data_IF_911666621047
#
_entry.id   IF_911666621047
#
_cell.length_a   1.000
_cell.length_b   1.000
_cell.length_c   1.000
_cell.angle_alpha   90.00
_cell.angle_beta   90.00
_cell.angle_gamma   90.00
#
_symmetry.space_group_name_H-M   'P 1'
#
loop_
_entity.id
_entity.type
_entity.pdbx_description
1 polymer ?
#
# COMPACT_ATOMS: atom_id res chain seq x y z
N UNK A 1 56.09 61.47 -19.95
CA UNK A 1 56.06 59.96 -20.07
C UNK A 1 54.90 59.34 -19.03
N UNK A 2 53.86 59.27 -19.56
CA UNK A 2 52.28 59.06 -19.07
C UNK A 2 52.32 57.39 -18.82
N UNK A 3 52.41 57.30 -17.33
CA UNK A 3 51.96 55.81 -17.21
C UNK A 3 50.40 54.93 -17.12
N UNK A 4 50.09 54.80 -18.03
CA UNK A 4 48.81 54.35 -17.75
C UNK A 4 48.43 52.70 -16.53
N UNK A 5 47.60 53.08 -15.68
CA UNK A 5 47.61 51.81 -14.85
C UNK A 5 46.27 51.24 -15.66
N UNK A 6 46.33 49.86 -15.92
CA UNK A 6 45.28 49.13 -16.42
C UNK A 6 44.76 48.45 -14.94
N UNK A 7 43.69 48.41 -14.79
CA UNK A 7 43.11 48.23 -13.69
C UNK A 7 42.57 46.51 -14.09
N UNK A 8 42.53 45.45 -13.83
CA UNK A 8 42.15 44.31 -14.27
C UNK A 8 40.69 44.18 -13.32
N UNK A 9 39.31 44.40 -14.32
CA UNK A 9 38.22 43.64 -14.11
C UNK A 9 38.59 42.25 -13.69
N UNK A 10 38.15 41.99 -12.91
CA UNK A 10 37.54 40.12 -11.88
C UNK A 10 36.59 40.03 -12.24
N UNK A 11 35.76 39.41 -13.21
CA UNK A 11 34.73 38.94 -13.19
C UNK A 11 34.73 37.61 -12.85
N UNK A 12 33.65 37.90 -11.35
CA UNK A 12 33.34 36.27 -10.38
C UNK A 12 32.38 35.62 -11.22
N UNK A 13 32.58 34.85 -11.92
CA UNK A 13 31.84 33.93 -12.48
C UNK A 13 31.00 33.07 -11.25
N UNK A 14 30.02 33.92 -10.74
CA UNK A 14 29.26 32.75 -9.59
C UNK A 14 28.29 31.73 -10.40
N UNK A 15 29.12 30.33 -9.94
CA UNK A 15 28.29 29.54 -10.47
C UNK A 15 27.04 29.58 -9.66
N UNK A 16 25.77 29.76 -10.05
CA UNK A 16 24.35 29.42 -9.28
C UNK A 16 24.06 27.66 -9.48
N UNK A 17 24.83 26.95 -8.61
CA UNK A 17 24.48 25.90 -8.46
C UNK A 17 22.91 26.32 -7.82
N UNK A 18 22.00 25.21 -9.13
CA UNK A 18 20.91 25.04 -8.85
C UNK A 18 20.67 23.96 -8.08
N UNK A 19 20.37 23.97 -6.38
CA UNK A 19 20.28 23.01 -5.47
C UNK A 19 18.82 22.12 -6.30
N UNK A 20 18.94 21.04 -7.14
CA UNK A 20 17.96 20.54 -7.68
C UNK A 20 17.64 19.93 -5.93
N UNK A 21 16.52 20.54 -5.49
CA UNK A 21 15.94 19.70 -4.28
C UNK A 21 15.70 18.41 -4.64
N UNK A 22 15.99 17.05 -4.22
CA UNK A 22 15.74 15.62 -4.65
C UNK A 22 14.20 15.62 -4.29
N UNK A 23 13.14 15.81 -5.46
CA UNK A 23 12.00 15.63 -5.23
C UNK A 23 11.77 14.44 -5.35
N UNK A 24 12.23 13.58 -3.35
CA UNK A 24 11.76 12.46 -2.86
C UNK A 24 10.26 11.65 -4.00
N UNK A 25 10.55 10.45 -4.90
CA UNK A 25 9.53 9.31 -4.46
C UNK A 25 8.05 9.96 -3.57
N UNK A 26 6.57 9.46 -4.54
CA UNK A 26 5.60 9.83 -3.55
C UNK A 26 5.80 9.16 -1.80
N UNK A 27 5.52 9.65 -1.05
CA UNK A 27 5.55 9.19 0.37
C UNK A 27 6.69 9.00 0.89
N UNK A 28 8.02 9.30 0.02
CA UNK A 28 9.04 9.19 0.67
C UNK A 28 9.63 9.05 2.19
N UNK A 29 8.61 9.63 2.57
CA UNK A 29 8.43 10.21 4.52
C UNK A 29 8.28 9.54 5.23
N UNK A 30 7.17 8.25 4.80
CA UNK A 30 6.46 7.24 5.21
C UNK A 30 7.18 6.38 5.57
N UNK A 31 8.39 6.03 3.80
CA UNK A 31 9.49 4.87 3.95
C UNK A 31 10.53 5.42 4.95
N UNK A 32 10.83 6.07 5.15
CA UNK A 32 11.51 6.85 5.85
C UNK A 32 10.99 6.74 7.56
N UNK A 33 10.10 6.81 8.06
CA UNK A 33 9.49 6.42 9.35
C UNK A 33 10.24 5.03 9.68
N UNK A 34 9.42 4.32 8.48
CA UNK A 34 9.75 2.44 8.64
C UNK A 34 11.07 2.63 8.20
N UNK A 35 12.09 2.97 7.80
CA UNK A 35 13.54 2.56 7.55
C UNK A 35 14.08 2.84 8.95
N UNK A 36 13.45 4.21 9.77
CA UNK A 36 13.94 4.59 10.89
C UNK A 36 13.70 3.51 12.03
N UNK A 37 11.98 3.21 12.01
CA UNK A 37 11.86 2.24 13.19
C UNK A 37 12.58 0.68 12.80
N UNK A 38 12.77 0.45 12.05
CA UNK A 38 13.72 -0.83 11.19
C UNK A 38 15.28 -0.97 11.80
N UNK A 39 15.58 0.34 11.97
CA UNK A 39 16.61 0.87 12.18
C UNK A 39 17.29 0.16 13.86
N UNK A 40 15.86 0.76 14.59
CA UNK A 40 16.40 0.55 16.20
C UNK A 40 15.55 -1.20 16.42
N UNK A 41 14.62 -1.56 15.68
CA UNK A 41 13.67 -3.03 15.83
C UNK A 41 13.59 -3.67 14.34
N UNK A 42 14.62 -4.39 14.04
CA UNK A 42 13.97 -4.28 12.58
C UNK A 42 12.97 -6.21 12.57
N UNK A 43 12.20 -6.22 12.12
CA UNK A 43 11.08 -7.01 11.88
C UNK A 43 11.63 -8.58 11.80
N UNK A 44 11.31 -9.72 12.60
CA UNK A 44 11.51 -10.84 12.54
C UNK A 44 11.36 -11.96 11.12
N UNK A 45 12.37 -12.06 10.66
CA UNK A 45 12.34 -12.94 9.01
C UNK A 45 11.31 -13.76 9.30
N UNK A 46 10.86 -14.22 8.21
CA UNK A 46 9.40 -14.99 7.66
C UNK A 46 8.33 -14.70 8.31
N UNK A 47 8.24 -13.16 8.83
CA UNK A 47 6.95 -12.68 9.18
C UNK A 47 5.70 -12.77 8.40
N UNK A 48 4.73 -12.22 9.11
CA UNK A 48 3.26 -12.25 8.37
C UNK A 48 3.18 -10.82 8.06
N UNK A 49 3.19 -10.13 6.85
CA UNK A 49 3.26 -8.81 6.47
C UNK A 49 2.29 -8.18 5.92
N UNK A 50 1.44 -7.25 6.69
CA UNK A 50 0.47 -6.58 5.98
C UNK A 50 1.20 -5.18 4.87
N UNK A 51 0.76 -4.80 3.77
CA UNK A 51 0.90 -3.80 3.19
C UNK A 51 -0.37 -2.84 2.39
N UNK A 52 -0.61 -1.65 2.19
CA UNK A 52 -1.28 -1.41 1.42
C UNK A 52 -1.88 -0.01 2.02
N UNK A 53 -2.76 0.18 1.49
CA UNK A 53 -3.10 2.18 2.02
C UNK A 53 -3.41 2.61 3.11
N UNK A 54 -4.67 3.29 3.73
CA UNK A 54 -4.72 3.73 4.72
C UNK A 54 -5.66 3.14 5.26
N UNK A 55 -6.23 2.00 5.04
CA UNK A 55 -6.78 0.97 5.53
C UNK A 55 -5.96 0.32 6.65
N UNK A 56 -4.46 0.00 5.91
CA UNK A 56 -3.89 -0.79 6.70
C UNK A 56 -3.10 0.04 7.79
N UNK A 57 -2.94 1.68 7.28
CA UNK A 57 -2.07 2.15 8.11
C UNK A 57 -2.94 2.37 9.35
N UNK A 58 -4.37 2.67 9.35
CA UNK A 58 -5.13 3.30 10.10
C UNK A 58 -5.61 1.73 11.58
N UNK A 59 -5.35 0.62 11.02
CA UNK A 59 -5.80 0.01 11.45
C UNK A 59 -4.76 -0.36 12.53
N UNK A 60 -5.04 0.23 14.37
CA UNK A 60 -3.82 0.37 15.18
C UNK A 60 -3.69 -0.42 15.69
N UNK A 61 -4.84 -1.85 15.56
CA UNK A 61 -4.59 -2.90 16.98
C UNK A 61 -4.59 -4.06 16.10
N UNK A 62 -4.37 -4.11 15.00
CA UNK A 62 -3.79 -5.25 14.10
C UNK A 62 -3.04 -6.10 14.30
N UNK A 63 -1.60 -5.58 15.09
CA UNK A 63 -0.55 -6.96 16.06
C UNK A 63 -1.32 -7.33 17.08
N UNK A 64 -2.24 -6.54 17.99
CA UNK A 64 -3.18 -7.08 18.90
C UNK A 64 -4.26 -8.09 18.34
N UNK A 65 -4.96 -7.80 17.97
CA UNK A 65 -5.81 -8.48 17.02
C UNK A 65 -5.34 -10.27 16.75
N UNK A 66 -4.05 -10.26 16.07
CA UNK A 66 -3.36 -11.34 15.64
C UNK A 66 -2.16 -11.87 17.32
N UNK A 67 -2.47 -11.41 18.87
CA UNK A 67 -1.37 -11.53 19.28
C UNK A 67 -0.85 -13.17 19.02
N UNK A 68 0.57 -13.31 19.44
CA UNK A 68 1.11 -14.15 19.23
C UNK A 68 1.93 -14.55 17.90
N UNK A 69 1.48 -13.73 16.74
CA UNK A 69 1.74 -13.82 15.36
C UNK A 69 2.74 -12.40 14.91
N UNK A 70 3.92 -13.43 14.43
CA UNK A 70 5.05 -12.20 14.39
C UNK A 70 4.28 -11.01 12.88
N UNK A 71 3.64 -10.54 13.14
CA UNK A 71 2.76 -9.64 12.14
C UNK A 71 3.90 -7.99 11.87
N UNK A 72 3.68 -8.06 10.72
CA UNK A 72 4.47 -6.48 10.34
C UNK A 72 3.49 -5.70 9.34
N UNK A 73 3.31 -4.50 10.33
CA UNK A 73 2.57 -3.65 9.76
C UNK A 73 3.03 -2.59 8.83
N UNK A 74 3.11 -2.25 7.45
CA UNK A 74 3.69 -1.49 6.55
C UNK A 74 2.78 -1.25 5.72
N UNK A 75 1.71 0.13 6.54
CA UNK A 75 0.47 0.50 5.39
C UNK A 75 1.01 1.92 5.17
N UNK A 76 0.77 2.29 3.97
CA UNK A 76 1.38 3.94 3.41
C UNK A 76 -0.54 4.63 3.09
N UNK A 77 -0.36 5.73 3.94
CA UNK A 77 -1.43 6.15 3.56
C UNK A 77 -2.05 6.86 2.62
N UNK A 78 -3.39 7.11 1.97
CA UNK A 78 -3.42 7.23 0.50
C UNK A 78 -2.70 6.71 -0.51
N UNK A 79 -1.81 5.58 -0.49
CA UNK A 79 -1.28 5.53 -1.77
C UNK A 79 -2.22 4.79 -2.39
N UNK A 80 -1.50 4.68 -3.95
CA UNK A 80 -2.12 3.90 -4.75
C UNK A 80 -1.49 2.57 -4.85
N UNK A 81 -1.67 1.45 -6.27
CA UNK A 81 -1.19 0.52 -5.95
C UNK A 81 0.03 0.42 -6.91
N UNK A 82 0.39 0.87 -8.03
CA UNK A 82 1.34 1.38 -8.83
C UNK A 82 2.28 2.00 -8.06
N UNK A 83 2.48 2.42 -7.11
CA UNK A 83 3.29 3.11 -6.26
C UNK A 83 4.32 2.41 -5.40
N UNK A 84 3.65 1.10 -5.29
CA UNK A 84 3.93 -0.25 -4.74
C UNK A 84 5.06 -1.06 -5.65
N UNK A 85 4.59 -0.96 -7.04
CA UNK A 85 5.60 -1.52 -7.81
C UNK A 85 6.73 -0.35 -8.00
N UNK A 86 6.36 0.53 -8.52
CA UNK A 86 7.58 1.83 -8.45
C UNK A 86 8.18 2.16 -7.43
N UNK A 87 8.01 2.27 -6.33
CA UNK A 87 8.62 2.26 -5.01
C UNK A 87 8.59 1.73 -3.93
N UNK A 88 7.89 1.83 -3.27
CA UNK A 88 7.85 0.63 -1.71
C UNK A 88 8.56 -0.46 -1.82
N UNK A 89 7.65 -1.33 -2.30
CA UNK A 89 8.19 -2.87 -2.93
C UNK A 89 9.68 -2.95 -1.88
N UNK A 90 10.90 -2.53 -2.74
CA UNK A 90 12.35 -2.65 -2.38
C UNK A 90 12.31 -2.32 -1.16
N UNK A 91 11.91 -1.23 -0.35
CA UNK A 91 11.41 -0.99 1.05
C UNK A 91 11.08 -1.75 2.23
N UNK A 92 9.58 -2.45 1.74
CA UNK A 92 8.83 -2.54 2.83
C UNK A 92 8.11 -3.74 2.61
N UNK A 93 8.91 -4.39 1.37
CA UNK A 93 8.24 -6.33 1.70
C UNK A 93 9.96 -7.06 1.54
N UNK A 94 10.81 -6.54 0.61
CA UNK A 94 11.89 -7.70 0.17
C UNK A 94 13.04 -7.38 1.73
N UNK A 95 12.91 -6.71 2.00
CA UNK A 95 14.24 -7.04 3.21
C UNK A 95 13.71 -7.71 4.22
N UNK A 96 12.10 -7.65 4.33
CA UNK A 96 11.81 -8.23 5.77
C UNK A 96 11.53 -10.05 5.62
N UNK A 97 11.68 -10.44 3.86
CA UNK A 97 11.82 -11.96 3.50
C UNK A 97 10.03 -12.30 4.44
N UNK A 98 9.21 -11.83 3.93
CA UNK A 98 8.06 -12.49 5.09
C UNK A 98 7.26 -13.67 4.36
N UNK A 99 6.73 -15.04 5.67
CA UNK A 99 6.40 -15.76 4.39
C UNK A 99 4.43 -16.27 4.00
N UNK A 100 3.80 -14.49 4.28
CA UNK A 100 3.03 -14.39 4.13
C UNK A 100 2.84 -12.73 3.77
N UNK A 101 2.16 -12.43 2.61
CA UNK A 101 1.99 -11.12 2.42
C UNK A 101 0.35 -10.72 1.93
N UNK A 102 -0.05 -9.69 2.50
CA UNK A 102 -1.52 -9.46 2.57
C UNK A 102 -1.50 -8.06 2.23
N UNK A 103 -1.75 -7.97 1.11
CA UNK A 103 -2.27 -6.83 0.07
C UNK A 103 -3.58 -5.75 0.29
N UNK A 104 -3.86 -4.73 0.70
CA UNK A 104 -4.69 -4.38 0.67
C UNK A 104 -4.23 -2.79 -0.35
N UNK A 105 -4.40 -2.66 -1.47
CA UNK A 105 -4.80 -1.33 -2.29
C UNK A 105 -5.28 -1.74 -3.65
N UNK A 106 -5.68 0.19 -4.33
CA UNK A 106 -6.49 -0.20 -5.35
C UNK A 106 -7.61 0.68 -5.40
N UNK A 107 -8.26 1.20 -3.93
CA UNK A 107 -9.20 1.59 -3.77
C UNK A 107 -8.71 3.42 -4.05
N UNK A 108 -7.50 3.80 -3.83
CA UNK A 108 -7.30 5.04 -3.80
C UNK A 108 -7.22 5.29 -5.38
N UNK A 109 -6.45 4.39 -6.57
CA UNK A 109 -5.96 4.36 -7.83
C UNK A 109 -7.47 4.53 -8.34
N UNK A 110 -8.97 3.92 -8.37
CA UNK A 110 -9.89 4.15 -8.94
C UNK A 110 -10.41 5.64 -8.38
N UNK A 111 -10.44 6.25 -6.83
CA UNK A 111 -10.58 7.45 -6.34
C UNK A 111 -10.08 8.20 -7.10
N UNK A 112 -8.96 7.96 -8.06
CA UNK A 112 -7.98 9.43 -8.50
C UNK A 112 -8.23 8.86 -9.87
N UNK A 113 -9.22 8.15 -10.69
CA UNK A 113 -9.60 8.04 -12.06
C UNK A 113 -9.05 6.72 -12.87
N UNK A 114 -8.14 6.11 -12.29
CA UNK A 114 -7.77 5.06 -12.69
C UNK A 114 -9.00 4.20 -13.29
N UNK A 115 -8.74 3.31 -14.07
CA UNK A 115 -9.94 2.17 -14.17
C UNK A 115 -9.39 0.77 -13.78
N UNK A 116 -10.32 -0.37 -13.33
CA UNK A 116 -10.48 -1.21 -13.17
C UNK A 116 -9.04 -2.23 -13.86
N UNK A 117 -9.45 -2.44 -14.88
CA UNK A 117 -7.55 -2.94 -15.68
C UNK A 117 -6.57 -2.17 -15.21
N UNK A 118 -6.64 -1.08 -15.41
CA UNK A 118 -5.23 -0.73 -14.71
C UNK A 118 -4.88 -0.99 -12.99
N UNK A 119 -5.61 -1.08 -12.01
CA UNK A 119 -5.37 -1.72 -10.82
C UNK A 119 -5.16 -3.46 -11.18
N UNK A 120 -5.80 -4.06 -12.30
CA UNK A 120 -5.74 -5.35 -12.04
C UNK A 120 -4.02 -6.12 -12.92
N UNK A 121 -3.92 -4.75 -13.57
CA UNK A 121 -2.25 -5.02 -14.11
C UNK A 121 -1.32 -4.41 -13.47
N UNK A 122 -1.54 -3.28 -12.27
CA UNK A 122 -0.68 -3.12 -11.31
C UNK A 122 -0.75 -3.83 -10.68
N UNK A 123 -1.59 -4.57 -10.35
CA UNK A 123 -1.37 -5.53 -9.21
C UNK A 123 -0.74 -7.12 -9.62
N UNK A 124 -0.95 -7.20 -10.92
CA UNK A 124 -0.20 -8.36 -11.81
C UNK A 124 1.30 -8.15 -11.48
N UNK A 125 1.16 -7.21 -11.66
CA UNK A 125 2.87 -6.65 -11.25
C UNK A 125 3.80 -6.92 -10.38
N UNK A 126 2.72 -6.23 -9.61
CA UNK A 126 3.31 -6.47 -8.30
C UNK A 126 3.34 -7.96 -7.71
N UNK A 127 2.59 -8.68 -7.75
CA UNK A 127 3.01 -10.45 -7.85
C UNK A 127 3.51 -10.66 -8.74
N UNK A 128 3.98 -10.55 -9.75
CA UNK A 128 5.15 -10.85 -10.48
C UNK A 128 6.29 -10.48 -9.56
N UNK A 129 6.89 -8.81 -9.87
CA UNK A 129 7.45 -8.81 -8.64
C UNK A 129 7.87 -9.61 -7.29
N UNK A 130 6.77 -9.61 -6.92
CA UNK A 130 6.96 -10.09 -5.20
C UNK A 130 7.46 -11.89 -5.12
N UNK A 131 6.52 -12.62 -6.14
CA UNK A 131 6.76 -14.15 -6.76
C UNK A 131 8.33 -14.16 -7.27
N UNK A 132 8.66 -13.48 -8.39
CA UNK A 132 10.17 -13.57 -8.62
C UNK A 132 11.15 -13.43 -7.86
N UNK A 133 10.74 -12.87 -6.70
CA UNK A 133 11.93 -12.12 -5.93
C UNK A 133 12.04 -13.77 -4.06
N UNK A 134 10.49 -13.31 -4.19
CA UNK A 134 9.96 -14.53 -2.97
C UNK A 134 9.42 -15.49 -3.28
N UNK A 135 9.69 -16.39 -3.97
CA UNK A 135 8.71 -17.25 -4.92
C UNK A 135 7.96 -18.49 -3.59
N UNK A 136 9.18 -18.69 -2.25
CA UNK A 136 7.80 -19.36 -1.60
C UNK A 136 7.03 -18.63 -0.96
N UNK A 137 6.57 -16.78 -0.61
CA UNK A 137 5.88 -16.14 0.30
C UNK A 137 4.56 -16.49 -0.54
N UNK A 138 3.64 -16.85 0.56
CA UNK A 138 2.01 -16.83 0.31
C UNK A 138 1.49 -14.95 0.01
N UNK A 139 1.04 -14.81 -1.06
CA UNK A 139 0.45 -13.69 -1.33
C UNK A 139 -1.26 -13.30 -1.45
N UNK A 140 -1.83 -12.71 -0.82
CA UNK A 140 -2.92 -12.59 -0.21
C UNK A 140 -3.73 -11.33 -0.56
N UNK A 141 -4.26 -11.00 -1.74
CA UNK A 141 -5.11 -9.60 -2.11
C UNK A 141 -6.06 -9.62 -1.42
N UNK A 142 -6.72 -8.86 -1.12
CA UNK A 142 -7.69 -8.29 0.56
C UNK A 142 -8.38 -7.90 -0.87
N UNK A 143 -9.64 -8.12 -0.89
CA UNK A 143 -10.58 -6.92 -2.13
C UNK A 143 -11.02 -5.59 -1.60
N UNK A 144 -11.07 -4.86 -2.29
CA UNK A 144 -11.35 -3.89 -2.32
C UNK A 144 -13.13 -3.70 -1.68
N UNK A 145 -13.16 -2.77 -0.01
CA UNK A 145 -14.20 -3.03 0.26
C UNK A 145 -15.34 -2.11 -0.32
N UNK A 146 -16.67 -1.74 0.43
CA UNK A 146 -17.48 -0.99 -0.51
C UNK A 146 -17.39 -0.08 0.40
N UNK A 147 -17.13 1.34 0.25
CA UNK A 147 -16.67 2.33 1.39
C UNK A 147 -17.88 3.64 0.76
N UNK A 148 -18.66 3.61 1.91
CA UNK A 148 -19.95 4.83 1.38
C UNK A 148 -19.56 5.86 0.84
N UNK A 149 -18.15 6.03 1.51
CA UNK A 149 -17.90 7.70 0.76
C UNK A 149 -17.64 7.39 -0.81
N UNK A 150 -17.37 6.47 -1.27
CA UNK A 150 -17.20 6.39 -2.08
C UNK A 150 -17.64 5.15 -3.45
N UNK A 151 -19.19 5.24 -2.90
CA UNK A 151 -19.89 4.71 -3.85
C UNK A 151 -20.69 4.78 -5.51
N UNK A 152 -19.65 5.76 -5.62
CA UNK A 152 -19.90 6.25 -7.24
C UNK A 152 -18.61 5.29 -7.85
N UNK A 153 -17.58 4.85 -7.25
CA UNK A 153 -16.64 4.11 -7.67
C UNK A 153 -16.51 2.42 -6.90
N UNK A 154 -17.83 2.16 -6.60
CA UNK A 154 -18.09 0.96 -6.61
C UNK A 154 -18.40 0.25 -7.86
N UNK A 155 -18.97 0.02 -8.95
CA UNK A 155 -19.13 -0.35 -9.64
C UNK A 155 -17.58 -0.69 -10.66
N UNK A 156 -16.77 0.11 -10.35
CA UNK A 156 -15.38 0.05 -10.61
C UNK A 156 -14.75 -0.81 -10.26
N UNK A 157 -14.60 -0.51 -9.10
CA UNK A 157 -13.82 -1.60 -7.87
C UNK A 157 -14.29 -2.73 -7.90
N UNK A 158 -15.73 -3.42 -7.72
CA UNK A 158 -16.11 -4.72 -8.27
C UNK A 158 -15.87 -4.98 -9.47
N UNK A 159 -15.22 -4.41 -10.82
CA UNK A 159 -14.79 -4.82 -12.17
C UNK A 159 -13.53 -5.07 -11.57
N UNK A 160 -12.63 -4.38 -10.43
CA UNK A 160 -11.18 -4.63 -10.58
C UNK A 160 -10.83 -5.96 -9.58
N UNK A 161 -11.68 -6.16 -8.31
CA UNK A 161 -11.50 -6.90 -7.81
C UNK A 161 -12.03 -8.66 -8.39
N UNK A 162 -12.76 -8.15 -9.68
CA UNK A 162 -13.40 -9.36 -10.43
C UNK A 162 -11.48 -9.74 -10.91
N UNK A 163 -11.19 -8.95 -12.02
CA UNK A 163 -9.98 -9.00 -12.60
C UNK A 163 -9.06 -9.56 -11.92
N UNK A 164 -8.57 -9.21 -10.57
CA UNK A 164 -7.75 -9.73 -9.54
C UNK A 164 -8.05 -10.58 -9.21
N UNK A 165 -9.50 -11.48 -8.74
CA UNK A 165 -9.84 -12.94 -8.56
C UNK A 165 -9.44 -13.63 -9.73
N UNK A 166 -9.92 -13.42 -10.81
CA UNK A 166 -9.61 -14.25 -12.14
C UNK A 166 -8.17 -14.22 -12.26
N UNK A 167 -7.33 -13.22 -12.29
CA UNK A 167 -5.57 -13.79 -12.25
C UNK A 167 -4.94 -14.45 -11.32
N UNK A 168 -5.37 -14.31 -10.05
CA UNK A 168 -4.89 -15.54 -8.79
C UNK A 168 -5.45 -16.34 -9.35
N UNK A 169 -6.67 -16.96 -9.99
CA UNK A 169 -7.00 -18.63 -10.08
C UNK A 169 -6.05 -19.23 -10.73
N UNK A 170 -5.16 -19.94 -10.20
CA UNK A 170 -4.58 -20.80 -10.80
C UNK A 170 -3.06 -20.80 -10.12
N UNK A 171 -2.77 -19.98 -9.60
CA UNK A 171 -1.56 -18.88 -9.18
C UNK A 171 -0.61 -19.51 -8.14
N UNK A 172 0.19 -20.00 -8.09
CA UNK A 172 1.19 -20.53 -6.59
C UNK A 172 0.95 -19.70 -5.67
N UNK A 173 0.71 -20.42 -4.41
CA UNK A 173 1.10 -19.02 -3.18
C UNK A 173 0.36 -17.94 -3.27
N UNK A 174 -1.25 -18.03 -3.73
CA UNK A 174 -1.90 -16.91 -4.02
C UNK A 174 -3.55 -17.06 -3.73
N UNK A 175 -4.19 -16.59 -3.13
CA UNK A 175 -4.97 -16.07 -2.61
C UNK A 175 -5.79 -14.97 -2.60
N UNK A 176 -7.28 -14.77 -3.15
CA UNK A 176 -8.20 -13.72 -3.49
C UNK A 176 -9.04 -13.63 -2.22
N UNK A 177 -9.34 -12.92 -0.98
CA UNK A 177 -9.83 -12.85 -0.24
C UNK A 177 -10.73 -11.90 -0.01
N UNK A 178 -12.03 -12.14 -0.28
CA UNK A 178 -13.32 -11.58 0.05
C UNK A 178 -13.54 -10.19 1.06
N UNK A 179 -13.01 -9.26 1.01
CA UNK A 179 -13.21 -8.22 2.31
C UNK A 179 -14.50 -7.70 1.93
N UNK A 180 -14.70 -7.65 0.86
CA UNK A 180 -16.12 -6.34 1.02
C UNK A 180 -17.33 -6.97 1.56
N UNK A 181 -17.52 -8.43 0.75
CA UNK A 181 -19.12 -8.84 1.52
C UNK A 181 -19.38 -8.80 2.78
N UNK A 182 -18.21 -9.05 3.69
CA UNK A 182 -18.64 -9.04 5.33
C UNK A 182 -19.29 -7.52 5.77
N UNK A 183 -18.21 -6.34 4.86
CA UNK A 183 -19.12 -5.01 4.72
C UNK A 183 -20.26 -4.52 4.84
N UNK A 184 -20.76 -5.50 3.75
CA UNK A 184 -22.34 -5.09 3.28
C UNK A 184 -23.25 -4.98 4.40
N UNK A 185 -24.29 -3.85 3.82
CA UNK A 185 -25.60 -3.84 4.91
C UNK A 185 -26.17 -4.67 4.11
N UNK A 186 -26.80 -5.87 5.69
CA UNK A 186 -27.74 -6.71 5.20
C UNK A 186 -28.71 -6.88 4.19
N UNK A 187 -28.72 -7.54 2.90
CA UNK A 187 -29.27 -7.69 2.32
C UNK A 187 -29.48 -6.93 0.80
N UNK A 188 -27.72 -6.07 0.86
CA UNK A 188 -27.93 -5.52 -0.21
C UNK A 188 -26.33 -5.39 -0.49
N UNK A 189 -25.78 -4.67 -1.37
CA UNK A 189 -24.16 -4.61 -2.20
C UNK A 189 -24.13 -3.35 -1.26
N UNK A 190 -25.01 -2.68 -0.54
CA UNK A 190 -23.85 -1.06 -0.20
C UNK A 190 -23.12 -1.62 1.00
N UNK A 191 -21.93 -0.43 1.47
CA UNK A 191 -21.60 -0.56 2.36
C UNK A 191 -21.90 -0.50 4.14
N UNK A 192 -22.24 -0.94 4.92
CA UNK A 192 -23.03 -0.71 5.95
C UNK A 192 -22.22 0.57 6.86
N UNK A 193 -22.99 1.63 7.05
CA UNK A 193 -21.81 2.50 7.14
C UNK A 193 -21.40 2.62 8.81
N UNK A 194 -22.61 1.65 9.49
CA UNK A 194 -21.96 2.03 11.12
C UNK A 194 -20.75 1.10 11.36
N UNK A 195 -20.03 0.32 10.12
CA UNK A 195 -19.01 -0.10 10.33
C UNK A 195 -17.77 0.63 9.73
N UNK A 196 -18.18 1.85 9.39
CA UNK A 196 -16.88 2.55 9.14
C UNK A 196 -16.81 3.83 10.46
N UNK A 197 -16.02 4.89 10.07
CA UNK A 197 -15.44 6.30 10.81
C UNK A 197 -16.74 6.94 10.66
N UNK A 198 -16.71 8.28 11.00
CA UNK A 198 -17.25 9.88 10.75
C UNK A 198 -16.89 9.94 9.36
N UNK A 199 -15.65 9.77 8.57
CA UNK A 199 -15.36 9.34 7.29
C UNK A 199 -16.03 8.81 6.32
N UNK A 200 -16.79 8.01 6.43
CA UNK A 200 -17.26 6.80 5.81
C UNK A 200 -16.24 5.80 4.37
N UNK A 201 -15.38 6.16 5.10
CA UNK A 201 -14.10 5.02 4.23
C UNK A 201 -13.19 4.61 5.12
N UNK A 202 -12.99 4.59 6.56
CA UNK A 202 -12.13 4.09 7.26
C UNK A 202 -13.14 3.19 8.05
N UNK A 203 -12.52 2.16 8.16
CA UNK A 203 -13.33 0.79 8.91
C UNK A 203 -13.13 1.38 10.63
N UNK A 204 -13.90 1.26 11.34
CA UNK A 204 -14.08 1.62 12.92
C UNK A 204 -13.77 0.34 13.22
N UNK A 205 -13.67 0.11 14.78
CA UNK A 205 -13.71 -1.73 15.15
C UNK A 205 -14.41 -2.68 14.93
N UNK A 206 -15.27 -2.04 14.62
CA UNK A 206 -16.25 -3.30 13.98
C UNK A 206 -16.35 -3.68 12.74
N UNK A 207 -16.23 -2.72 11.92
CA UNK A 207 -15.54 -3.29 11.40
C UNK A 207 -14.80 -3.89 10.82
N UNK A 208 -12.93 -3.48 11.56
CA UNK A 208 -12.00 -4.47 11.27
C UNK A 208 -12.62 -5.91 12.17
N UNK A 209 -13.29 -5.79 13.48
CA UNK A 209 -13.82 -7.23 13.79
C UNK A 209 -14.30 -7.85 12.85
N UNK A 210 -14.73 -7.81 11.62
CA UNK A 210 -15.37 -8.25 10.67
C UNK A 210 -14.29 -9.07 10.13
N UNK A 211 -13.21 -8.30 9.88
CA UNK A 211 -12.39 -8.42 9.04
C UNK A 211 -11.63 -9.19 9.41
N UNK A 212 -11.25 -9.00 10.64
CA UNK A 212 -10.58 -9.99 11.45
C UNK A 212 -10.86 -11.54 11.51
N UNK A 213 -11.98 -11.78 11.09
CA UNK A 213 -12.69 -12.92 11.60
C UNK A 213 -12.39 -13.65 9.76
N UNK A 214 -12.60 -12.95 8.96
CA UNK A 214 -12.32 -13.34 7.79
C UNK A 214 -10.59 -13.62 7.38
N UNK A 215 -9.85 -13.32 7.89
CA UNK A 215 -8.51 -13.12 7.67
C UNK A 215 -7.74 -14.12 9.19
N UNK A 216 -8.14 -14.56 9.84
CA UNK A 216 -8.11 -15.88 10.59
C UNK A 216 -7.82 -17.20 10.18
N UNK A 217 -8.05 -17.66 9.20
CA UNK A 217 -7.52 -18.81 8.70
C UNK A 217 -6.56 -18.58 7.97
N UNK A 218 -6.31 -17.43 7.62
CA UNK A 218 -4.92 -17.54 6.84
C UNK A 218 -3.88 -16.77 7.16
N UNK A 219 -3.80 -16.09 8.54
CA UNK A 219 -3.02 -15.83 9.56
C UNK A 219 -2.24 -16.90 10.29
N UNK A 220 -3.30 -17.65 10.52
CA UNK A 220 -3.25 -18.96 11.42
C UNK A 220 -1.76 -19.83 10.64
#
# INVERSE_FOLDING_TARGET
>A
MKIKFLLPVLLFLGTVMSAHAQQGFPFANEIRVFKHLDSTSFPPKNGILFIGSSSIRVWTDLETRFRGKPIIKRGVGGSELWQFVDYFTPYIVFPYKPRKIFIYAGENDIAAGKNAEFVAGEFQKLWEMIHVKLPGAKIYYMSIKPSPSRVKFWPEAVKANSLVKSYLTGKPNSTYIDMGSVIFKSGTTEGDSSLFRADYLHLNSKGYDRWQKVLEPYVN
#
